data_IF_102335063426
#
_entry.id   IF_102335063426
#
_cell.length_a   1.000
_cell.length_b   1.000
_cell.length_c   1.000
_cell.angle_alpha   90.00
_cell.angle_beta   90.00
_cell.angle_gamma   90.00
#
_symmetry.space_group_name_H-M   'P 1'
#
loop_
_entity.id
_entity.type
_entity.pdbx_description
1 polymer ?
#
# COMPACT_ATOMS: atom_id res chain seq x y z
N UNK A 1 17.21 -34.81 -44.13
CA UNK A 1 17.78 -33.95 -43.45
C UNK A 1 17.24 -34.38 -41.91
N UNK A 2 17.11 -35.09 -40.90
CA UNK A 2 16.60 -35.20 -40.45
C UNK A 2 17.17 -33.84 -38.81
N UNK A 3 16.10 -33.58 -37.93
CA UNK A 3 16.41 -32.54 -37.06
C UNK A 3 17.34 -32.53 -36.03
N UNK A 4 18.43 -32.46 -35.83
CA UNK A 4 20.05 -32.93 -34.39
C UNK A 4 18.70 -32.93 -33.20
N UNK A 5 18.51 -34.68 -33.16
CA UNK A 5 17.98 -34.69 -31.43
C UNK A 5 18.91 -34.26 -30.07
N UNK A 6 19.88 -33.75 -30.74
CA UNK A 6 21.53 -33.67 -29.32
C UNK A 6 21.74 -32.70 -28.86
N UNK A 7 20.64 -31.53 -28.55
CA UNK A 7 20.67 -30.35 -28.13
C UNK A 7 20.19 -30.29 -26.36
N UNK A 8 21.06 -30.44 -25.48
CA UNK A 8 20.67 -29.71 -23.79
C UNK A 8 19.74 -29.72 -23.40
N UNK A 9 18.81 -30.06 -23.12
CA UNK A 9 17.74 -29.96 -22.75
C UNK A 9 17.86 -28.78 -21.69
N UNK A 10 17.45 -27.56 -21.24
CA UNK A 10 17.70 -26.28 -20.26
C UNK A 10 15.73 -26.95 -19.64
N UNK A 11 16.43 -27.00 -18.14
CA UNK A 11 15.57 -26.70 -16.94
C UNK A 11 14.67 -26.16 -17.25
N UNK A 12 13.31 -26.60 -17.01
CA UNK A 12 12.30 -25.17 -17.03
C UNK A 12 11.95 -25.48 -15.36
N UNK A 13 11.42 -24.20 -15.12
CA UNK A 13 10.54 -23.82 -13.68
C UNK A 13 9.18 -23.46 -13.53
N UNK A 14 8.52 -24.70 -13.19
CA UNK A 14 7.17 -24.53 -13.04
C UNK A 14 6.62 -23.11 -12.16
N UNK A 15 5.24 -22.29 -12.37
CA UNK A 15 5.29 -21.35 -11.51
C UNK A 15 4.95 -21.67 -9.94
N UNK A 16 4.53 -22.83 -9.82
CA UNK A 16 4.55 -23.59 -8.48
C UNK A 16 5.82 -24.18 -7.72
N UNK A 17 6.41 -24.39 -8.20
CA UNK A 17 7.97 -24.65 -7.80
C UNK A 17 8.90 -23.36 -7.84
N UNK A 18 8.85 -22.06 -8.68
CA UNK A 18 9.01 -21.24 -8.47
C UNK A 18 8.06 -20.18 -7.30
N UNK A 19 6.96 -20.26 -6.82
CA UNK A 19 6.15 -20.12 -5.47
C UNK A 19 7.04 -20.50 -4.42
N UNK A 20 6.53 -21.75 -4.45
CA UNK A 20 7.72 -22.81 -3.10
C UNK A 20 8.87 -22.40 -2.90
N UNK A 21 9.61 -22.32 -3.84
CA UNK A 21 11.34 -21.30 -3.77
C UNK A 21 11.34 -20.23 -2.78
N UNK A 22 10.33 -19.65 -2.95
CA UNK A 22 10.16 -17.78 -2.20
C UNK A 22 9.28 -18.05 -1.57
N UNK A 23 8.47 -18.55 -1.16
CA UNK A 23 8.18 -19.03 0.03
C UNK A 23 8.90 -19.49 1.18
N UNK A 24 9.49 -20.60 0.87
CA UNK A 24 11.00 -21.23 2.33
C UNK A 24 11.67 -20.22 2.03
N UNK A 25 12.65 -19.37 0.97
CA UNK A 25 13.53 -18.34 0.93
C UNK A 25 13.08 -17.16 1.73
N UNK A 26 12.12 -16.95 1.49
CA UNK A 26 11.64 -15.68 3.00
C UNK A 26 11.65 -16.26 3.85
N UNK A 27 10.91 -17.10 4.44
CA UNK A 27 10.89 -18.02 5.84
C UNK A 27 12.33 -18.10 6.03
N UNK A 28 12.70 -18.33 5.63
CA UNK A 28 14.78 -18.81 5.65
C UNK A 28 15.68 -17.52 6.57
N UNK A 29 16.12 -18.25 7.86
CA UNK A 29 17.29 -17.37 8.24
C UNK A 29 18.31 -17.00 7.01
N UNK A 30 19.68 -16.03 7.29
CA UNK A 30 20.02 -16.05 6.28
C UNK A 30 21.46 -17.04 6.07
N UNK A 31 21.51 -17.98 6.74
CA UNK A 31 22.39 -19.13 6.57
C UNK A 31 21.37 -20.27 5.88
N UNK A 32 20.39 -20.16 5.93
CA UNK A 32 19.34 -21.17 6.01
C UNK A 32 19.05 -21.49 4.13
N UNK A 33 19.01 -19.80 3.54
CA UNK A 33 19.04 -19.41 2.17
C UNK A 33 19.89 -19.95 1.71
N UNK A 34 21.50 -20.01 1.93
CA UNK A 34 22.33 -20.13 1.23
C UNK A 34 22.35 -22.30 0.68
N UNK A 35 21.51 -22.96 2.09
CA UNK A 35 21.13 -24.43 1.98
C UNK A 35 20.26 -24.52 1.05
N UNK A 36 19.18 -23.52 0.95
CA UNK A 36 18.03 -24.04 0.17
C UNK A 36 18.49 -23.75 -1.60
N UNK A 37 19.64 -22.97 -1.66
CA UNK A 37 20.51 -22.56 -2.96
C UNK A 37 20.77 -23.46 -3.48
N UNK A 38 21.53 -24.37 -2.35
CA UNK A 38 22.67 -25.40 -2.88
C UNK A 38 21.70 -26.60 -3.22
N UNK A 39 20.48 -26.71 -2.38
CA UNK A 39 19.75 -27.82 -2.41
C UNK A 39 19.10 -27.83 -3.43
N UNK A 40 18.51 -26.76 -4.45
CA UNK A 40 17.26 -27.03 -5.60
C UNK A 40 18.79 -26.41 -7.24
N UNK A 41 19.92 -26.15 -6.64
CA UNK A 41 20.69 -26.24 -7.88
C UNK A 41 20.41 -24.58 -8.24
N UNK A 42 19.94 -23.57 -7.38
CA UNK A 42 19.51 -22.05 -7.89
C UNK A 42 20.68 -21.10 -7.60
N UNK A 43 20.66 -20.15 -8.11
CA UNK A 43 21.27 -18.52 -7.70
C UNK A 43 20.67 -17.59 -7.29
N UNK A 44 21.38 -16.40 -6.53
CA UNK A 44 20.55 -15.71 -5.95
C UNK A 44 19.55 -14.68 -6.93
N UNK A 45 20.39 -14.58 -8.51
CA UNK A 45 19.58 -14.01 -9.42
C UNK A 45 18.33 -14.81 -9.44
N UNK A 46 18.14 -16.06 -9.69
CA UNK A 46 16.75 -16.92 -9.73
C UNK A 46 15.88 -15.86 -9.02
N UNK A 47 16.21 -16.06 -7.15
CA UNK A 47 15.07 -15.30 -6.93
C UNK A 47 14.85 -13.92 -6.78
N UNK A 48 15.85 -12.94 -7.47
CA UNK A 48 15.63 -11.80 -8.03
C UNK A 48 14.72 -11.26 -8.90
N UNK A 49 15.20 -12.58 -9.98
CA UNK A 49 14.20 -12.35 -10.93
C UNK A 49 12.88 -13.09 -10.93
N UNK A 50 12.08 -14.04 -10.25
CA UNK A 50 11.21 -14.10 -9.52
C UNK A 50 10.64 -13.60 -8.99
N UNK A 51 10.84 -12.54 -8.00
CA UNK A 51 10.29 -12.04 -7.51
C UNK A 51 9.51 -10.92 -8.30
N UNK A 52 10.38 -10.35 -8.96
CA UNK A 52 10.66 -9.12 -10.36
C UNK A 52 9.29 -9.34 -10.90
N UNK A 53 9.15 -10.79 -11.49
CA UNK A 53 8.01 -11.70 -12.21
C UNK A 53 7.12 -11.50 -11.69
N UNK A 54 6.70 -11.98 -9.60
CA UNK A 54 5.81 -11.64 -9.44
C UNK A 54 5.43 -10.71 -9.33
N UNK A 55 5.81 -9.74 -8.81
CA UNK A 55 5.53 -8.10 -8.55
C UNK A 55 4.74 -7.80 -10.15
N UNK A 56 5.33 -7.86 -11.09
CA UNK A 56 4.69 -7.55 -12.50
C UNK A 56 3.34 -8.44 -12.71
N UNK A 57 3.21 -9.49 -11.70
CA UNK A 57 1.72 -10.48 -12.27
C UNK A 57 2.25 -11.27 -13.39
N UNK A 58 3.46 -11.29 -13.65
CA UNK A 58 3.84 -12.23 -15.05
C UNK A 58 3.93 -13.75 -14.49
N UNK A 59 3.50 -14.14 -13.60
CA UNK A 59 3.35 -15.59 -13.01
C UNK A 59 2.30 -15.62 -11.92
N UNK A 60 1.09 -15.96 -13.26
CA UNK A 60 -0.20 -16.47 -12.92
C UNK A 60 0.04 -17.82 -12.10
N UNK A 61 0.26 -17.94 -10.74
CA UNK A 61 0.12 -19.20 -9.81
C UNK A 61 1.15 -18.70 -8.85
N UNK A 62 2.12 -17.61 -8.62
CA UNK A 62 3.14 -17.28 -7.05
C UNK A 62 2.18 -16.91 -6.35
N UNK A 63 1.40 -18.22 -5.56
CA UNK A 63 0.42 -18.03 -4.12
C UNK A 63 1.32 -16.92 -3.03
N UNK A 64 0.96 -15.99 -2.66
CA UNK A 64 0.81 -14.59 -1.67
C UNK A 64 2.34 -14.73 -1.09
N UNK A 65 3.25 -13.64 -1.44
CA UNK A 65 4.20 -12.64 -0.67
C UNK A 65 3.49 -11.56 -1.08
N UNK A 66 3.05 -10.73 -1.65
CA UNK A 66 2.19 -9.55 -1.32
C UNK A 66 1.82 -8.89 -0.55
N UNK A 67 1.19 -10.23 0.51
CA UNK A 67 0.43 -10.12 1.63
C UNK A 67 0.80 -9.02 3.00
N UNK A 68 2.04 -9.76 3.67
CA UNK A 68 2.86 -8.21 4.23
C UNK A 68 3.23 -7.13 3.81
N UNK A 69 3.72 -7.09 2.76
CA UNK A 69 3.53 -5.74 2.59
C UNK A 69 2.61 -4.85 2.01
N UNK A 70 1.54 -5.26 1.36
CA UNK A 70 0.23 -4.89 1.42
C UNK A 70 -0.61 -4.33 2.54
N UNK A 71 -0.58 -5.37 3.56
CA UNK A 71 -1.16 -5.17 4.58
C UNK A 71 -0.33 -3.85 5.20
N UNK A 72 0.87 -3.72 5.21
CA UNK A 72 2.09 -2.72 5.45
C UNK A 72 1.30 -1.39 5.10
N UNK A 73 1.32 -1.79 3.85
CA UNK A 73 1.01 -0.15 2.78
C UNK A 73 -0.75 0.04 3.49
N UNK A 74 -1.35 -0.74 3.70
CA UNK A 74 -2.83 -0.48 3.97
C UNK A 74 -2.92 0.50 5.07
N UNK A 75 -2.07 -0.93 6.69
CA UNK A 75 -2.37 0.52 7.11
C UNK A 75 -1.44 1.62 7.15
N UNK A 76 -0.37 1.57 6.49
CA UNK A 76 0.14 3.04 6.42
C UNK A 76 -0.78 4.41 5.89
N UNK A 77 -1.30 3.40 5.16
CA UNK A 77 -2.48 4.51 4.70
C UNK A 77 -3.74 4.48 4.96
N UNK A 78 -4.48 3.75 6.21
CA UNK A 78 -5.25 4.06 7.14
C UNK A 78 -4.74 4.97 8.28
N UNK A 79 -3.69 5.14 8.58
CA UNK A 79 -2.89 5.85 9.83
C UNK A 79 -3.15 7.11 9.02
N UNK A 80 -2.72 7.24 7.47
CA UNK A 80 -2.50 9.01 7.10
C UNK A 80 -3.88 9.58 6.27
N UNK A 81 -5.48 8.36 6.29
CA UNK A 81 -6.68 8.89 6.31
C UNK A 81 -7.21 9.01 7.12
N UNK A 82 -6.91 8.54 8.71
CA UNK A 82 -7.50 9.03 9.92
C UNK A 82 -6.97 10.24 10.34
N UNK A 83 -5.66 10.81 10.26
CA UNK A 83 -4.85 11.77 10.57
C UNK A 83 -5.58 13.16 9.32
N UNK A 84 -5.53 12.67 7.81
CA UNK A 84 -6.26 13.41 6.82
C UNK A 84 -7.70 14.21 7.55
N UNK A 85 -8.54 12.78 7.83
CA UNK A 85 -9.90 13.10 7.94
C UNK A 85 -10.08 13.76 9.41
N UNK A 86 -8.84 13.44 10.71
CA UNK A 86 -9.19 14.48 12.28
C UNK A 86 -8.67 16.14 11.81
N UNK A 87 -8.12 16.20 10.70
CA UNK A 87 -7.52 17.82 9.90
C UNK A 87 -8.76 18.05 9.18
N UNK A 88 -9.67 17.68 8.45
CA UNK A 88 -10.90 18.03 7.46
C UNK A 88 -12.17 18.09 8.69
N UNK A 89 -12.32 17.01 9.85
CA UNK A 89 -12.98 17.72 10.97
C UNK A 89 -12.72 19.11 11.73
N UNK A 90 -11.45 19.09 12.05
CA UNK A 90 -10.80 20.10 12.87
C UNK A 90 -10.86 21.79 11.63
N UNK A 91 -10.57 22.03 10.50
CA UNK A 91 -10.90 22.78 9.52
C UNK A 91 -12.45 22.99 9.73
N UNK A 92 -13.38 22.25 9.56
CA UNK A 92 -14.69 22.42 9.11
C UNK A 92 -15.39 22.78 10.51
N UNK A 93 -15.33 22.54 11.64
CA UNK A 93 -15.19 23.02 12.84
C UNK A 93 -14.71 24.65 13.37
N UNK A 94 -13.68 24.80 12.71
CA UNK A 94 -13.50 26.39 12.38
C UNK A 94 -14.00 27.31 11.72
N UNK A 95 -14.75 26.47 10.30
CA UNK A 95 -14.95 27.14 9.24
C UNK A 95 -16.72 27.53 10.00
N UNK A 96 -17.04 26.30 10.74
CA UNK A 96 -18.64 26.98 11.49
C UNK A 96 -18.43 27.57 12.50
N UNK A 97 -17.66 28.18 13.15
CA UNK A 97 -17.27 28.94 14.21
C UNK A 97 -17.24 30.39 13.63
N UNK A 98 -16.52 30.28 12.82
CA UNK A 98 -16.55 31.39 11.91
C UNK A 98 -17.29 32.05 11.21
N UNK A 99 -18.46 30.98 10.56
CA UNK A 99 -19.80 31.13 10.18
C UNK A 99 -20.76 31.72 11.18
N UNK A 100 -20.47 30.93 12.90
CA UNK A 100 -21.63 31.54 13.70
C UNK A 100 -21.09 32.84 14.37
N UNK A 101 -19.79 33.38 14.47
CA UNK A 101 -19.17 34.40 14.44
C UNK A 101 -19.79 35.66 13.70
N UNK A 102 -19.57 35.64 12.54
CA UNK A 102 -20.47 36.49 11.29
C UNK A 102 -21.68 36.79 11.21
N UNK A 103 -22.39 35.86 11.82
CA UNK A 103 -24.02 35.90 12.16
C UNK A 103 -24.26 36.39 13.10
N UNK A 104 -23.25 36.46 14.31
CA UNK A 104 -23.43 37.29 15.51
C UNK A 104 -23.10 38.57 15.18
N UNK A 105 -22.22 39.24 14.74
CA UNK A 105 -21.68 40.21 14.33
C UNK A 105 -22.53 41.11 13.45
N UNK A 106 -23.41 40.42 12.69
CA UNK A 106 -24.28 41.12 11.75
C UNK A 106 -25.72 41.33 12.37
N UNK A 107 -26.26 40.10 13.80
CA UNK A 107 -26.85 41.09 14.49
C UNK A 107 -27.22 42.06 15.69
N UNK A 108 -25.40 41.98 15.83
CA UNK A 108 -24.91 43.40 16.82
C UNK A 108 -25.06 44.52 15.99
N UNK A 109 -24.88 44.04 14.67
CA UNK A 109 -24.74 45.58 13.56
C UNK A 109 -26.35 46.20 13.23
N UNK A 110 -27.36 45.41 13.20
CA UNK A 110 -28.76 45.60 12.83
C UNK A 110 -29.06 46.22 14.22
N UNK A 111 -28.79 45.69 15.54
CA UNK A 111 -29.15 46.24 16.57
C UNK A 111 -28.75 47.75 16.85
N UNK A 112 -27.33 47.75 16.48
CA UNK A 112 -27.01 49.09 16.73
C UNK A 112 -27.39 50.10 15.82
N UNK A 113 -28.00 50.14 14.63
CA UNK A 113 -28.77 51.19 13.63
C UNK A 113 -29.72 50.88 14.17
N UNK A 114 -30.37 50.80 14.97
CA UNK A 114 -31.81 51.01 15.62
C UNK A 114 -31.92 52.57 16.32
N UNK A 115 -32.30 53.35 16.00
CA UNK A 115 -32.73 55.11 16.82
C UNK A 115 -33.06 54.75 18.13
N UNK A 116 -32.93 55.38 19.01
CA UNK A 116 -33.29 55.31 20.73
C UNK A 116 -35.25 55.66 20.15
N UNK A 117 -36.00 54.67 20.64
CA UNK A 117 -37.71 55.11 20.55
C UNK A 117 -37.59 56.12 21.56
N UNK A 118 -37.99 57.42 20.97
CA UNK A 118 -38.42 58.33 21.92
C UNK A 118 -39.71 58.38 22.81
N UNK A 119 -39.52 58.52 23.83
CA UNK A 119 -40.66 57.73 24.84
C UNK A 119 -41.84 58.84 24.60
N UNK A 120 -42.67 58.69 24.57
CA UNK A 120 -44.08 60.13 24.47
C UNK A 120 -44.77 60.22 26.22
#
# INVERSE_FOLDING_TARGET
MAPRADRPKRRSFTAEFKAAILAEYDAAGREERGAILRREGLYTSHIAEWRKAAQAGSLSGLGSRPRDRREREVQALRVRAEKAEAELARTKAALDLMGKAHALLETLSESADKPPRSPR
#
